data_IF_861566449563
#
_entry.id   IF_861566449563
#
_cell.length_a   1.000
_cell.length_b   1.000
_cell.length_c   1.000
_cell.angle_alpha   90.00
_cell.angle_beta   90.00
_cell.angle_gamma   90.00
#
_symmetry.space_group_name_H-M   'P 1'
#
loop_
_entity.id
_entity.type
_entity.pdbx_description
1 polymer ?
#
# COMPACT_ATOMS: atom_id res chain seq x y z
N UNK A 1 -6.46 18.13 -15.02
CA UNK A 1 -6.10 16.47 -14.83
C UNK A 1 -6.92 16.16 -13.70
N UNK A 2 -7.56 15.26 -13.75
CA UNK A 2 -8.71 14.97 -12.49
C UNK A 2 -7.51 14.07 -11.25
N UNK A 3 -7.69 14.61 -9.93
CA UNK A 3 -7.25 14.18 -8.81
C UNK A 3 -8.12 12.79 -8.76
N UNK A 4 -7.34 11.91 -8.84
CA UNK A 4 -7.17 10.28 -8.71
C UNK A 4 -7.61 10.07 -7.31
N UNK A 5 -8.70 10.39 -6.39
CA UNK A 5 -8.84 10.35 -5.11
C UNK A 5 -8.68 8.85 -5.03
N UNK A 6 -8.32 7.60 -5.31
CA UNK A 6 -8.39 6.14 -5.33
C UNK A 6 -7.82 6.36 -3.66
N UNK A 7 -8.96 4.94 -2.92
CA UNK A 7 -8.48 4.88 -1.81
C UNK A 7 -8.61 3.72 -1.50
N UNK A 8 -7.56 2.71 -0.62
CA UNK A 8 -6.94 1.21 -0.72
C UNK A 8 -7.49 1.50 0.80
N UNK A 9 -7.87 0.31 0.99
CA UNK A 9 -8.23 -0.46 2.14
C UNK A 9 -8.04 -1.67 2.42
N UNK A 10 -6.85 -1.76 3.20
CA UNK A 10 -6.00 -2.64 3.76
C UNK A 10 -6.85 -3.78 5.03
N UNK A 11 -7.82 -4.56 4.68
CA UNK A 11 -8.74 -5.21 5.98
C UNK A 11 -7.74 -6.41 5.95
N UNK A 12 -7.13 -6.82 5.24
CA UNK A 12 -6.41 -8.08 5.67
C UNK A 12 -5.06 -8.31 6.81
N UNK A 13 -5.49 -9.21 7.66
CA UNK A 13 -4.74 -9.38 8.47
C UNK A 13 -2.95 -9.96 8.17
N UNK A 14 -1.86 -9.44 8.58
CA UNK A 14 -0.55 -10.18 8.27
C UNK A 14 -0.62 -9.51 6.96
N UNK A 15 -1.18 -8.47 6.48
CA UNK A 15 -0.33 -7.94 5.25
C UNK A 15 0.37 -6.74 5.88
N UNK A 16 1.99 -6.77 4.69
CA UNK A 16 3.04 -5.80 4.78
C UNK A 16 2.86 -5.01 3.74
N UNK A 17 3.42 -3.75 3.64
CA UNK A 17 3.22 -2.09 2.96
C UNK A 17 4.50 -2.06 3.15
N UNK A 18 5.22 -2.01 1.83
CA UNK A 18 6.25 -1.12 1.48
C UNK A 18 6.75 -0.34 0.07
N UNK A 19 7.20 1.01 0.44
CA UNK A 19 7.65 1.33 -1.44
C UNK A 19 8.41 0.66 -1.82
N UNK A 20 8.10 0.81 -3.21
CA UNK A 20 9.42 -0.26 -4.17
C UNK A 20 9.20 1.34 -5.56
N UNK A 21 9.98 1.94 -5.56
CA UNK A 21 10.34 3.27 -6.33
C UNK A 21 9.44 3.85 -6.00
N UNK A 22 8.40 4.36 -7.31
CA UNK A 22 6.87 5.14 -7.11
C UNK A 22 5.36 4.48 -6.67
N UNK A 23 5.86 2.56 -6.52
CA UNK A 23 4.51 2.52 -5.86
C UNK A 23 4.92 1.50 -4.76
N UNK A 24 4.10 1.96 -4.05
CA UNK A 24 3.06 0.68 -3.42
C UNK A 24 3.04 -0.62 -3.15
N UNK A 25 3.92 -1.61 -2.57
CA UNK A 25 3.66 -2.76 -2.85
C UNK A 25 3.03 -2.96 -1.64
N UNK A 26 2.24 -4.80 -1.52
CA UNK A 26 1.30 -5.10 -0.54
C UNK A 26 1.66 -6.88 -0.34
N UNK A 27 1.92 -7.44 0.29
CA UNK A 27 2.85 -8.49 0.51
C UNK A 27 1.42 -9.41 1.81
N UNK A 28 1.06 -10.61 1.48
CA UNK A 28 0.79 -11.52 2.32
C UNK A 28 1.49 -12.90 2.29
N UNK A 29 1.99 -13.45 3.35
CA UNK A 29 2.84 -14.33 3.25
C UNK A 29 3.83 -14.68 2.18
N UNK A 30 5.05 -13.50 2.54
CA UNK A 30 5.68 -13.10 1.03
C UNK A 30 5.41 -13.49 0.00
N UNK A 31 3.97 -13.16 -0.27
CA UNK A 31 3.86 -13.02 -1.62
C UNK A 31 3.09 -11.68 -1.78
N UNK A 32 3.80 -11.00 -3.23
CA UNK A 32 3.04 -9.68 -3.89
C UNK A 32 1.33 -10.12 -4.17
N UNK A 33 0.74 -9.19 -3.18
CA UNK A 33 -0.64 -9.21 -3.63
C UNK A 33 -1.13 -8.15 -4.27
N UNK A 34 -0.43 -7.07 -4.43
CA UNK A 34 -0.92 -5.72 -5.32
C UNK A 34 0.06 -4.81 -5.24
N UNK A 35 0.31 -4.55 -6.39
CA UNK A 35 1.51 -3.05 -6.30
C UNK A 35 0.85 -2.17 -7.38
N UNK A 36 1.16 -1.17 -6.90
CA UNK A 36 0.11 0.21 -7.59
C UNK A 36 0.62 1.91 -7.55
N UNK A 37 0.78 2.53 -8.12
CA UNK A 37 1.45 3.49 -8.24
C UNK A 37 0.51 4.31 -7.34
N UNK A 38 1.98 4.91 -6.38
CA UNK A 38 1.88 6.11 -5.17
C UNK A 38 0.89 7.49 -5.64
N UNK A 39 1.38 7.95 -6.86
CA UNK A 39 0.45 8.96 -7.18
C UNK A 39 -0.89 8.62 -7.85
N UNK A 40 -1.57 7.18 -7.71
CA UNK A 40 -2.83 7.21 -8.16
C UNK A 40 -3.50 6.99 -7.10
N UNK A 41 -3.13 6.75 -5.81
CA UNK A 41 -3.41 6.65 -4.55
C UNK A 41 -3.53 7.77 -3.72
N UNK A 42 -5.22 8.48 -2.95
CA UNK A 42 -5.54 9.52 -2.19
C UNK A 42 -5.25 9.37 -1.04
N UNK A 43 -5.79 8.04 -0.30
CA UNK A 43 -5.37 7.74 0.96
C UNK A 43 -5.58 6.06 1.02
N UNK A 44 -4.95 5.65 2.23
CA UNK A 44 -4.52 4.59 2.67
C UNK A 44 -4.99 4.14 4.09
N UNK A 45 -6.04 3.39 4.83
CA UNK A 45 -6.18 3.08 5.39
C UNK A 45 -6.19 1.54 5.95
N UNK A 46 -5.82 1.42 6.72
CA UNK A 46 -5.21 -0.07 7.41
C UNK A 46 -6.44 -0.62 8.61
N UNK A 47 -6.36 -1.72 9.05
CA UNK A 47 -7.78 -2.34 9.91
C UNK A 47 -6.66 -3.43 10.80
N UNK A 48 -6.53 -3.54 11.79
CA UNK A 48 -6.16 -4.93 12.57
C UNK A 48 -4.41 -4.75 12.36
N UNK A 49 -3.77 -5.99 12.49
CA UNK A 49 -2.50 -6.17 12.17
C UNK A 49 -1.88 -6.27 11.08
N UNK A 50 -1.59 -4.84 10.51
CA UNK A 50 -1.25 -4.14 9.74
C UNK A 50 0.25 -3.84 9.74
N UNK A 51 1.24 -3.91 8.77
CA UNK A 51 2.51 -3.39 9.03
C UNK A 51 3.32 -3.26 7.87
N UNK A 52 4.21 -1.97 7.96
CA UNK A 52 5.47 -1.31 6.85
C UNK A 52 6.24 -0.95 7.32
N UNK A 53 7.10 -0.96 6.02
CA UNK A 53 8.62 0.00 6.35
C UNK A 53 8.39 1.24 5.53
N UNK A 54 8.76 2.24 6.54
CA UNK A 54 9.25 4.02 6.39
C UNK A 54 10.42 3.58 4.95
N UNK A 55 10.56 3.86 3.78
CA UNK A 55 11.38 4.42 3.38
C UNK A 55 12.16 5.69 3.86
N UNK A 56 13.33 5.46 4.25
CA UNK A 56 13.93 7.13 4.16
C UNK A 56 14.82 7.51 3.38
N UNK A 57 13.94 7.90 2.22
CA UNK A 57 14.75 8.25 0.87
C UNK A 57 14.77 9.97 0.28
#
# INVERSE_FOLDING_TARGET
>A
MRKLQNTLYITTQGSYLHKERETLVVEQERKKVAQLPVHAIGHIFCFGNVSGRSDHS
#
